data_IF_755646806992
#
_entry.id   IF_755646806992
#
_cell.length_a   1.000
_cell.length_b   1.000
_cell.length_c   1.000
_cell.angle_alpha   90.00
_cell.angle_beta   90.00
_cell.angle_gamma   90.00
#
_symmetry.space_group_name_H-M   'P 1'
#
loop_
_entity.id
_entity.type
_entity.pdbx_description
1 polymer ?
#
# COMPACT_ATOMS: atom_id res chain seq x y z
N UNK A 1 -4.22 -19.24 12.43
CA UNK A 1 -2.45 -18.90 11.57
C UNK A 1 -2.07 -17.87 12.66
N UNK A 2 -1.27 -17.87 13.48
CA UNK A 2 -0.74 -16.77 13.52
C UNK A 2 0.17 -15.35 12.79
N UNK A 3 -0.22 -14.20 12.52
CA UNK A 3 0.43 -13.12 11.73
C UNK A 3 1.64 -13.05 11.70
N UNK A 4 2.84 -13.37 11.16
CA UNK A 4 4.19 -13.30 11.26
C UNK A 4 4.42 -12.06 10.85
N UNK A 5 5.21 -11.36 11.29
CA UNK A 5 6.18 -10.51 10.33
C UNK A 5 7.38 -10.74 9.66
N UNK A 6 7.28 -10.60 8.21
CA UNK A 6 8.86 -11.04 7.68
C UNK A 6 9.98 -10.37 8.25
N UNK A 7 10.99 -11.63 8.30
CA UNK A 7 12.84 -11.51 9.11
C UNK A 7 13.09 -9.95 8.03
N UNK A 8 13.55 -9.22 8.58
CA UNK A 8 14.60 -8.39 7.71
C UNK A 8 16.09 -8.77 7.17
N UNK A 9 15.70 -8.71 5.83
CA UNK A 9 16.38 -9.44 5.04
C UNK A 9 17.59 -8.75 4.63
N UNK A 10 19.07 -9.35 4.74
CA UNK A 10 20.18 -8.60 4.54
C UNK A 10 20.34 -7.36 3.04
N UNK A 11 21.27 -6.52 3.86
CA UNK A 11 21.32 -5.57 2.95
C UNK A 11 21.72 -6.01 1.37
N UNK A 12 22.96 -6.54 1.47
CA UNK A 12 23.73 -7.41 -0.03
C UNK A 12 22.40 -8.03 -1.05
N UNK A 13 21.17 -8.28 -0.28
CA UNK A 13 20.49 -9.25 -1.26
C UNK A 13 19.00 -8.01 -1.52
N UNK A 14 19.26 -6.90 -0.76
CA UNK A 14 17.85 -5.51 -0.69
C UNK A 14 18.67 -4.93 -1.60
N UNK A 15 19.85 -4.51 -1.62
CA UNK A 15 20.70 -2.84 -2.52
C UNK A 15 20.57 -3.62 -4.10
N UNK A 16 21.10 -2.94 -5.35
CA UNK A 16 21.62 -2.81 -6.30
C UNK A 16 22.79 -4.32 -6.27
N UNK A 17 23.10 -5.16 -7.06
CA UNK A 17 24.03 -5.90 -7.66
C UNK A 17 23.47 -5.84 -9.36
N UNK A 18 24.58 -5.39 -10.48
CA UNK A 18 23.80 -5.36 -11.68
C UNK A 18 23.23 -6.66 -12.44
N UNK A 19 23.66 -7.57 -11.93
CA UNK A 19 23.15 -8.94 -12.30
C UNK A 19 20.94 -9.19 -11.46
N UNK A 20 21.20 -8.25 -10.61
CA UNK A 20 19.94 -8.62 -9.54
C UNK A 20 18.82 -7.77 -10.28
N UNK A 21 18.98 -6.97 -11.08
CA UNK A 21 17.78 -5.90 -11.35
C UNK A 21 17.44 -5.92 -12.87
N UNK A 22 16.40 -5.91 -13.54
CA UNK A 22 15.92 -5.69 -14.92
C UNK A 22 14.94 -4.84 -15.15
N UNK A 23 15.05 -4.46 -16.07
CA UNK A 23 13.55 -3.44 -16.81
C UNK A 23 12.39 -4.55 -16.52
N UNK A 24 11.35 -3.66 -16.41
CA UNK A 24 9.73 -4.40 -16.70
C UNK A 24 9.27 -4.91 -18.12
N UNK A 25 9.27 -6.10 -17.79
CA UNK A 25 8.73 -6.58 -19.47
C UNK A 25 7.30 -6.03 -19.19
N UNK A 26 6.81 -5.07 -19.89
CA UNK A 26 5.79 -4.56 -20.29
C UNK A 26 4.96 -4.99 -21.25
N UNK A 27 5.44 -6.05 -22.17
CA UNK A 27 4.64 -6.87 -22.70
C UNK A 27 3.60 -7.93 -22.05
N UNK A 28 4.33 -9.10 -20.61
CA UNK A 28 4.29 -9.29 -19.86
C UNK A 28 3.65 -9.11 -18.39
N UNK A 29 2.57 -8.60 -18.52
CA UNK A 29 1.67 -7.79 -17.66
C UNK A 29 1.57 -8.47 -15.97
N UNK A 30 1.13 -9.87 -16.44
CA UNK A 30 0.96 -10.81 -15.44
C UNK A 30 2.63 -11.33 -14.75
N UNK A 31 3.27 -11.13 -15.74
CA UNK A 31 5.20 -11.76 -15.18
C UNK A 31 5.27 -10.25 -14.25
N UNK A 32 5.10 -9.27 -14.81
CA UNK A 32 5.43 -7.95 -14.03
C UNK A 32 5.07 -8.17 -12.63
N UNK A 33 3.75 -8.27 -12.57
CA UNK A 33 3.06 -8.26 -11.36
C UNK A 33 3.36 -9.03 -10.50
N UNK A 34 3.56 -10.51 -11.21
CA UNK A 34 3.91 -11.52 -10.46
C UNK A 34 5.66 -11.33 -9.63
N UNK A 35 6.09 -10.88 -10.35
CA UNK A 35 7.20 -10.51 -10.14
C UNK A 35 7.32 -8.93 -8.49
N UNK A 36 6.49 -8.15 -8.69
CA UNK A 36 6.01 -6.93 -7.99
C UNK A 36 5.82 -7.32 -6.49
N UNK A 37 4.56 -8.27 -6.99
CA UNK A 37 3.92 -8.83 -5.63
C UNK A 37 4.72 -9.90 -4.98
N UNK A 38 5.83 -10.43 -5.47
CA UNK A 38 6.69 -11.45 -4.83
C UNK A 38 7.92 -10.89 -3.89
N UNK A 39 8.03 -9.55 -4.63
CA UNK A 39 9.30 -8.85 -4.48
C UNK A 39 8.89 -8.16 -2.73
N UNK A 40 7.55 -8.01 -2.73
CA UNK A 40 7.01 -6.77 -1.92
C UNK A 40 6.54 -7.79 -0.44
N UNK A 41 6.44 -9.40 -1.12
CA UNK A 41 5.89 -10.18 0.53
C UNK A 41 7.28 -10.56 0.72
N UNK A 42 8.50 -10.44 -0.17
CA UNK A 42 10.18 -11.42 0.56
C UNK A 42 10.66 -10.15 1.16
N UNK A 43 10.93 -8.69 0.87
CA UNK A 43 11.02 -7.59 1.51
C UNK A 43 10.40 -6.56 2.44
N UNK A 44 8.90 -7.19 2.65
CA UNK A 44 8.46 -6.17 3.41
C UNK A 44 9.12 -5.38 4.66
N UNK A 45 10.04 -6.05 5.41
CA UNK A 45 10.37 -5.39 6.64
C UNK A 45 11.56 -4.20 6.20
N UNK A 46 12.09 -4.51 4.73
CA UNK A 46 13.07 -4.02 4.43
C UNK A 46 12.21 -2.47 3.56
N UNK A 47 11.21 -2.57 3.11
CA UNK A 47 10.55 -1.56 2.81
C UNK A 47 9.87 -0.71 3.92
N UNK A 48 9.07 -1.74 4.57
CA UNK A 48 9.08 -0.20 6.26
C UNK A 48 10.43 0.06 6.54
N UNK A 49 11.40 -0.23 6.69
CA UNK A 49 12.44 0.46 7.39
C UNK A 49 12.95 1.80 6.31
N UNK A 50 13.03 1.24 4.82
CA UNK A 50 12.94 2.45 3.82
C UNK A 50 11.89 3.14 4.44
N UNK A 51 10.83 2.94 4.38
CA UNK A 51 9.68 4.39 4.34
C UNK A 51 9.90 4.71 5.55
N UNK A 52 10.24 4.27 6.61
CA UNK A 52 10.26 5.07 7.83
C UNK A 52 11.51 5.79 8.01
N UNK A 53 12.57 5.81 7.15
CA UNK A 53 13.52 6.52 7.31
C UNK A 53 13.35 7.40 6.56
N UNK A 54 12.77 7.96 5.10
CA UNK A 54 12.38 8.27 3.86
C UNK A 54 11.12 9.64 4.88
N UNK A 55 10.39 8.67 5.70
CA UNK A 55 9.35 9.99 6.29
C UNK A 55 10.08 10.45 7.33
N UNK A 56 11.20 9.71 7.92
CA UNK A 56 11.91 10.51 9.01
C UNK A 56 12.62 11.94 8.33
N UNK A 57 13.49 11.41 7.22
CA UNK A 57 14.34 12.60 6.79
C UNK A 57 12.86 13.93 6.21
N UNK A 58 12.13 13.78 5.57
CA UNK A 58 10.81 14.67 5.41
C UNK A 58 10.74 15.44 6.15
N UNK A 59 10.16 14.57 7.23
CA UNK A 59 10.15 15.18 8.79
C UNK A 59 10.28 16.26 9.47
N UNK A 60 11.88 15.47 9.68
CA UNK A 60 13.47 16.60 9.80
C UNK A 60 13.54 17.71 8.88
N UNK A 61 13.05 17.34 7.38
CA UNK A 61 13.25 18.68 6.62
C UNK A 61 12.52 19.39 6.64
N UNK A 62 11.25 19.43 6.93
CA UNK A 62 9.92 20.75 7.26
C UNK A 62 9.17 19.48 8.24
N UNK A 63 9.41 19.69 9.52
CA UNK A 63 8.62 19.28 10.30
C UNK A 63 7.44 19.79 10.68
N UNK A 64 7.07 21.01 11.14
CA UNK A 64 5.65 22.32 10.87
C UNK A 64 4.70 21.04 10.27
N UNK A 65 5.29 21.11 8.87
CA UNK A 65 4.34 20.68 7.61
C UNK A 65 4.09 19.51 7.85
N UNK A 66 5.07 18.21 8.39
CA UNK A 66 4.32 16.84 8.32
C UNK A 66 3.46 17.18 9.41
N UNK A 67 4.11 17.58 10.35
CA UNK A 67 2.92 18.05 11.48
C UNK A 67 1.44 18.22 11.35
N UNK A 68 1.58 19.43 10.76
CA UNK A 68 -0.19 19.53 10.53
C UNK A 68 -0.75 18.58 9.74
N UNK A 69 0.02 18.34 8.56
CA UNK A 69 -0.72 17.74 7.67
C UNK A 69 -1.26 15.79 8.76
N UNK A 70 -0.19 15.60 9.32
CA UNK A 70 -0.57 14.26 9.90
C UNK A 70 -1.89 14.20 10.81
N UNK A 71 -1.53 15.78 11.58
CA UNK A 71 -2.87 15.90 12.73
C UNK A 71 -3.75 16.57 12.04
N UNK A 72 -3.82 16.81 11.10
CA UNK A 72 -5.95 16.79 9.83
C UNK A 72 -6.04 15.73 9.55
N UNK A 73 -5.44 14.63 8.80
CA UNK A 73 -5.46 13.34 8.55
C UNK A 73 -6.06 12.54 10.34
N UNK A 74 -5.47 12.51 11.44
CA UNK A 74 -5.83 12.22 12.24
C UNK A 74 -7.23 12.49 12.90
N UNK A 75 -7.15 13.81 13.03
CA UNK A 75 -8.89 14.36 13.20
C UNK A 75 -9.71 14.61 12.33
N UNK A 76 -9.46 14.32 11.45
CA UNK A 76 -10.64 14.26 10.43
C UNK A 76 -11.08 12.49 10.46
N UNK A 77 -9.98 11.66 10.66
CA UNK A 77 -9.78 10.44 11.20
C UNK A 77 -10.92 9.84 12.13
N UNK A 78 -10.41 10.53 12.66
CA UNK A 78 -11.18 10.88 14.81
C UNK A 78 -12.93 11.35 14.55
N UNK A 79 -12.88 12.18 13.76
CA UNK A 79 -14.17 12.70 13.80
C UNK A 79 -15.05 12.53 13.05
N UNK A 80 -14.81 11.28 11.91
CA UNK A 80 -15.56 10.71 10.62
C UNK A 80 -16.06 9.34 11.70
N UNK A 81 -15.22 9.26 12.68
CA UNK A 81 -14.96 8.03 13.42
C UNK A 81 -16.26 7.94 14.47
N UNK A 82 -16.19 9.19 14.91
CA UNK A 82 -16.82 9.82 16.39
C UNK A 82 -18.36 9.95 15.72
N UNK A 83 -18.44 11.09 14.70
CA UNK A 83 -19.95 11.03 13.73
C UNK A 83 -20.25 9.48 13.48
N UNK A 84 -19.70 8.53 13.01
CA UNK A 84 -19.94 7.19 12.94
C UNK A 84 -20.70 6.27 13.74
N UNK A 85 -20.53 6.69 15.17
CA UNK A 85 -20.58 6.14 16.31
C UNK A 85 -22.40 6.69 16.56
N UNK A 86 -22.75 8.26 15.97
CA UNK A 86 -23.91 8.93 16.72
C UNK A 86 -24.50 8.93 15.65
N UNK A 87 -24.15 8.64 14.27
CA UNK A 87 -25.09 8.88 13.54
C UNK A 87 -25.33 7.75 12.16
N UNK A 88 -26.40 7.36 12.30
CA UNK A 88 -26.95 5.76 11.44
C UNK A 88 -26.62 5.66 9.66
N UNK A 89 -26.37 6.76 9.15
CA UNK A 89 -25.63 7.33 7.67
C UNK A 89 -24.46 6.96 7.84
N UNK A 90 -23.82 7.24 8.96
CA UNK A 90 -22.02 7.24 8.76
C UNK A 90 -21.65 5.85 9.38
N UNK A 91 -22.60 4.90 10.43
CA UNK A 91 -22.24 4.10 10.51
C UNK A 91 -23.02 3.28 9.92
N UNK A 92 -23.91 2.78 8.58
CA UNK A 92 -23.81 2.25 7.85
C UNK A 92 -22.92 1.86 6.72
N UNK A 93 -22.70 3.32 6.36
CA UNK A 93 -21.65 3.40 5.66
C UNK A 93 -20.15 2.40 5.56
N UNK A 94 -19.39 2.97 6.96
CA UNK A 94 -18.57 2.62 7.75
C UNK A 94 -18.63 0.95 7.77
N UNK A 95 -19.74 0.43 8.02
CA UNK A 95 -19.88 -1.21 7.65
C UNK A 95 -20.04 -2.12 6.46
N UNK A 96 -21.10 -1.43 5.24
CA UNK A 96 -21.28 -1.73 4.65
C UNK A 96 -20.20 -1.54 3.45
N UNK A 97 -19.71 -0.54 3.30
CA UNK A 97 -18.55 0.07 2.55
C UNK A 97 -17.55 0.70 3.04
N UNK A 98 -16.56 0.26 4.18
CA UNK A 98 -15.54 0.52 4.64
C UNK A 98 -14.35 1.21 3.67
N UNK A 99 -14.06 0.67 2.98
CA UNK A 99 -13.43 1.65 1.97
C UNK A 99 -13.52 2.78 1.06
N UNK A 100 -15.24 2.96 1.05
CA UNK A 100 -15.24 4.19 0.60
C UNK A 100 -15.57 4.94 1.66
N UNK A 101 -15.78 4.55 2.76
CA UNK A 101 -15.27 5.13 3.89
C UNK A 101 -14.38 6.01 4.17
N UNK A 102 -13.27 5.03 3.61
CA UNK A 102 -11.40 5.75 4.37
C UNK A 102 -11.44 6.48 2.77
N UNK A 103 -11.95 6.33 1.81
CA UNK A 103 -12.05 7.23 0.61
C UNK A 103 -12.51 8.88 0.70
N UNK A 104 -13.72 8.78 1.30
CA UNK A 104 -14.29 9.60 1.61
C UNK A 104 -13.37 10.40 2.79
N UNK A 105 -12.84 10.38 3.90
CA UNK A 105 -11.86 10.68 5.03
C UNK A 105 -10.55 10.90 3.94
N UNK A 106 -10.05 10.31 3.22
CA UNK A 106 -9.32 10.20 2.19
C UNK A 106 -9.10 11.85 2.11
N UNK A 107 -10.47 11.81 0.66
CA UNK A 107 -10.29 13.26 0.30
C UNK A 107 -10.77 14.17 0.90
N UNK A 108 -11.32 14.12 1.84
CA UNK A 108 -11.33 15.17 2.53
C UNK A 108 -10.47 15.89 3.64
N UNK A 109 -9.64 14.66 4.02
CA UNK A 109 -8.32 15.21 4.37
C UNK A 109 -7.71 16.23 3.55
N UNK A 110 -7.49 15.57 2.21
CA UNK A 110 -6.28 16.61 0.95
C UNK A 110 -7.43 17.97 0.78
N UNK A 111 -8.55 17.77 0.94
CA UNK A 111 -8.67 19.58 0.62
C UNK A 111 -8.74 20.35 1.78
N UNK A 112 -8.62 19.80 3.19
CA UNK A 112 -8.29 20.28 4.26
C UNK A 112 -6.97 20.94 4.34
N UNK A 113 -5.92 19.60 4.24
CA UNK A 113 -4.52 20.20 3.72
C UNK A 113 -4.10 21.05 2.50
N UNK A 114 -4.77 20.88 1.41
CA UNK A 114 -5.28 21.86 0.79
C UNK A 114 -5.34 23.20 0.65
N UNK A 115 -6.15 23.42 1.41
CA UNK A 115 -6.43 24.69 2.10
C UNK A 115 -5.62 25.30 2.92
N UNK A 116 -4.27 24.53 4.20
CA UNK A 116 -3.25 25.01 4.62
C UNK A 116 -2.19 24.93 3.93
N UNK A 117 -2.03 25.40 2.69
CA UNK A 117 -1.16 25.25 1.75
C UNK A 117 0.24 24.81 1.39
N UNK A 118 -0.14 23.03 2.49
CA UNK A 118 0.44 22.38 2.81
C UNK A 118 0.47 21.39 2.11
N UNK A 119 0.05 20.77 1.10
CA UNK A 119 -0.29 19.52 0.87
C UNK A 119 1.03 18.94 -0.08
N UNK A 120 1.68 19.26 -0.50
CA UNK A 120 3.02 19.07 -1.12
C UNK A 120 3.63 18.29 -0.48
N UNK A 121 4.31 18.53 0.72
CA UNK A 121 5.40 18.24 1.76
C UNK A 121 5.04 16.98 2.33
N UNK A 122 3.68 17.27 2.79
CA UNK A 122 2.83 15.95 3.41
C UNK A 122 2.67 14.82 2.44
N UNK A 123 1.91 15.14 1.09
CA UNK A 123 2.01 13.88 -0.24
C UNK A 123 3.08 13.64 -0.30
N UNK A 124 4.47 14.77 -0.46
CA UNK A 124 5.77 13.48 -0.74
C UNK A 124 6.09 13.02 0.09
N UNK A 125 5.71 13.05 1.18
CA UNK A 125 6.57 12.45 2.79
C UNK A 125 5.71 11.10 2.26
N UNK A 126 4.60 11.20 1.82
CA UNK A 126 3.91 9.49 1.65
C UNK A 126 3.89 8.71 0.43
N UNK A 127 4.33 9.48 -0.86
CA UNK A 127 3.87 9.14 -2.08
C UNK A 127 5.49 8.96 -2.51
N UNK A 128 6.34 9.20 -1.60
CA UNK A 128 7.93 9.37 -2.44
C UNK A 128 8.57 7.56 -1.57
N UNK A 129 8.22 7.56 0.09
CA UNK A 129 8.09 6.14 0.18
C UNK A 129 7.79 4.86 -0.70
N UNK A 130 6.31 4.94 -1.17
CA UNK A 130 5.55 4.18 -2.28
C UNK A 130 5.95 4.38 -3.14
N UNK A 131 6.50 5.17 -4.13
CA UNK A 131 7.71 5.10 -4.89
C UNK A 131 8.31 4.33 -5.39
N UNK A 132 9.46 4.53 -4.21
CA UNK A 132 10.59 3.79 -4.02
C UNK A 132 10.10 1.95 -3.92
N UNK A 133 9.46 1.68 -2.46
CA UNK A 133 8.67 0.44 -2.68
C UNK A 133 8.30 0.01 -3.93
N UNK A 134 7.42 0.65 -4.81
CA UNK A 134 7.32 0.10 -5.63
C UNK A 134 8.92 -0.37 -7.34
N UNK A 135 9.26 0.86 -7.41
CA UNK A 135 10.46 0.79 -7.98
C UNK A 135 11.29 -0.28 -8.11
N UNK A 136 11.57 -0.23 -6.71
CA UNK A 136 12.30 -1.22 -6.28
C UNK A 136 11.93 -2.69 -6.67
N UNK A 137 10.71 -3.09 -6.27
CA UNK A 137 10.04 -4.12 -6.06
C UNK A 137 9.58 -4.36 -8.08
N UNK A 138 9.25 -3.82 -8.65
CA UNK A 138 9.26 -3.78 -9.90
C UNK A 138 10.93 -3.83 -10.59
N UNK A 139 11.90 -3.31 -10.62
CA UNK A 139 13.17 -3.41 -11.13
C UNK A 139 13.94 -4.89 -10.38
N UNK A 140 13.55 -5.43 -9.15
CA UNK A 140 14.04 -6.35 -8.78
C UNK A 140 13.84 -7.64 -9.60
N UNK A 141 14.68 -8.29 -9.40
CA UNK A 141 14.52 -10.12 -10.11
C UNK A 141 14.35 -10.91 -9.41
N UNK A 142 13.11 -11.80 -9.17
CA UNK A 142 13.04 -12.92 -8.09
C UNK A 142 14.02 -13.98 -7.72
N UNK A 143 14.81 -13.77 -6.62
CA UNK A 143 15.47 -15.04 -6.45
C UNK A 143 14.48 -16.29 -5.73
N UNK A 144 15.55 -17.32 -5.99
CA UNK A 144 15.03 -18.74 -5.42
C UNK A 144 14.56 -18.73 -4.17
N UNK A 145 15.17 -17.74 -3.07
CA UNK A 145 14.86 -17.67 -1.87
C UNK A 145 13.09 -17.14 -1.73
N UNK A 146 13.13 -16.09 -2.97
CA UNK A 146 12.09 -15.39 -3.05
C UNK A 146 10.53 -16.26 -3.44
N UNK A 147 11.03 -16.74 -4.34
CA UNK A 147 10.10 -18.04 -4.88
C UNK A 147 9.53 -18.91 -3.70
N UNK A 148 10.56 -19.37 -2.94
CA UNK A 148 9.99 -20.52 -1.81
C UNK A 148 9.35 -20.17 -1.33
N UNK A 149 9.68 -18.84 0.03
CA UNK A 149 8.66 -18.09 0.50
C UNK A 149 7.25 -17.59 -0.16
N UNK A 150 7.13 -17.44 -0.95
CA UNK A 150 5.99 -16.81 -1.88
C UNK A 150 5.25 -17.88 -1.78
N UNK A 151 5.64 -18.77 -2.19
CA UNK A 151 5.08 -20.68 -2.40
C UNK A 151 4.42 -20.63 -0.97
N UNK A 152 5.89 -20.92 0.15
CA UNK A 152 4.69 -21.24 1.53
C UNK A 152 3.92 -20.04 2.03
N UNK A 153 3.93 -18.76 1.81
CA UNK A 153 2.30 -17.93 2.01
C UNK A 153 1.27 -18.29 1.07
N UNK A 154 1.34 -18.88 -0.30
CA UNK A 154 0.41 -19.05 -1.34
C UNK A 154 -0.03 -20.16 -0.74
N UNK A 155 0.39 -21.45 -0.40
CA UNK A 155 0.16 -22.65 0.56
C UNK A 155 -0.92 -22.34 2.19
N UNK A 156 -0.20 -21.27 2.86
CA UNK A 156 -1.16 -20.65 3.66
C UNK A 156 -0.22 -21.11 4.78
N UNK A 157 1.07 -21.06 4.63
CA UNK A 157 2.28 -22.42 5.99
C UNK A 157 2.60 -20.88 6.73
N UNK A 158 2.21 -19.60 6.13
CA UNK A 158 2.70 -18.33 6.67
C UNK A 158 1.81 -17.23 6.17
N UNK A 159 1.71 -16.46 7.35
CA UNK A 159 0.65 -15.47 6.71
C UNK A 159 1.10 -13.99 7.61
N UNK A 160 1.61 -13.43 6.39
CA UNK A 160 2.56 -12.19 6.40
C UNK A 160 1.47 -10.98 6.28
N UNK A 161 1.73 -9.45 7.21
CA UNK A 161 0.60 -8.38 7.02
C UNK A 161 0.34 -8.05 5.41
N UNK A 162 2.00 -7.97 4.61
CA UNK A 162 1.94 -7.55 3.29
C UNK A 162 1.05 -8.40 2.45
N UNK A 163 0.80 -10.06 3.64
CA UNK A 163 0.24 -10.99 1.99
C UNK A 163 -1.11 -10.66 2.48
N UNK A 164 -1.65 -10.69 3.95
CA UNK A 164 -2.74 -9.69 3.95
C UNK A 164 -3.81 -8.69 3.13
N UNK A 165 -2.47 -7.59 2.98
CA UNK A 165 -3.09 -6.32 1.81
C UNK A 165 -3.29 -7.03 0.74
N UNK A 166 -2.34 -8.00 -0.01
CA UNK A 166 -2.01 -8.56 -1.36
C UNK A 166 -3.62 -9.33 -1.44
N UNK A 167 -3.96 -10.01 -0.94
CA UNK A 167 -4.83 -11.11 -0.77
C UNK A 167 -6.34 -10.68 -0.84
N UNK A 168 -6.21 -9.00 -0.47
CA UNK A 168 -7.17 -8.53 -0.08
C UNK A 168 -7.57 -7.52 -1.41
N UNK A 169 -6.10 -6.88 -1.97
CA UNK A 169 -6.33 -6.17 -2.94
C UNK A 169 -6.31 -7.11 -4.18
N UNK A 170 -6.33 -8.29 -4.51
CA UNK A 170 -6.63 -9.30 -5.34
C UNK A 170 -8.10 -9.74 -5.64
N UNK A 171 -8.66 -9.91 -4.65
CA UNK A 171 -9.76 -9.50 -4.01
C UNK A 171 -10.91 -8.52 -4.54
N UNK A 172 -10.21 -7.35 -4.60
CA UNK A 172 -11.40 -6.06 -4.70
C UNK A 172 -10.75 -6.21 -6.50
N UNK A 173 -10.16 -6.74 -7.18
CA UNK A 173 -9.64 -6.72 -8.39
C UNK A 173 -10.80 -7.69 -9.34
N UNK A 174 -10.63 -8.88 -8.93
CA UNK A 174 -11.83 -9.66 -8.56
C UNK A 174 -13.22 -9.19 -9.10
N UNK A 175 -13.55 -8.72 -7.88
CA UNK A 175 -14.88 -7.75 -7.44
C UNK A 175 -15.37 -7.06 -8.81
N UNK A 176 -14.29 -5.95 -9.40
CA UNK A 176 -14.02 -5.15 -10.14
C UNK A 176 -14.57 -5.60 -11.52
N UNK A 177 -13.27 -7.00 -11.83
CA UNK A 177 -13.50 -7.34 -13.30
C UNK A 177 -14.56 -8.11 -13.43
N UNK A 178 -15.81 -8.75 -11.96
CA UNK A 178 -17.13 -8.97 -12.07
C UNK A 178 -17.75 -7.84 -12.47
N UNK A 179 -17.87 -7.17 -11.95
CA UNK A 179 -18.77 -5.45 -12.34
C UNK A 179 -18.34 -5.61 -13.41
N UNK A 180 -17.37 -5.41 -14.25
CA UNK A 180 -17.21 -5.30 -15.61
C UNK A 180 -17.73 -5.89 -16.58
N UNK A 181 -17.94 -7.12 -16.52
CA UNK A 181 -18.40 -8.20 -17.04
C UNK A 181 -19.89 -8.12 -16.83
N UNK A 182 -20.14 -7.79 -16.00
CA UNK A 182 -21.88 -7.75 -15.51
C UNK A 182 -22.01 -6.27 -16.56
N UNK A 183 -21.47 -5.19 -16.51
CA UNK A 183 -22.10 -3.82 -17.28
C UNK A 183 -21.90 -4.27 -18.53
N UNK A 184 -20.59 -5.38 -19.02
CA UNK A 184 -20.90 -5.62 -20.33
C UNK A 184 -21.87 -6.78 -20.98
N UNK A 185 -22.90 -7.61 -20.26
CA UNK A 185 -23.52 -8.60 -20.68
C UNK A 185 -25.38 -7.37 -20.49
N UNK A 186 -24.90 -6.41 -19.59
CA UNK A 186 -26.65 -5.74 -19.78
C UNK A 186 -26.40 -4.62 -20.49
N UNK A 187 -25.53 -4.42 -21.65
CA UNK A 187 -25.39 -3.68 -22.87
C UNK A 187 -25.30 -4.66 -24.15
N UNK A 188 -25.39 -5.49 -23.82
CA UNK A 188 -25.60 -6.43 -25.17
C UNK A 188 -27.40 -6.96 -25.13
#
# INVERSE_FOLDING_TARGET
MEVQLAPLRAWDDFFPGSDRFARPDFKDISKWNNRVVSNLLYYQTNYLIVAAAVVSIVGFLSPLNMLIGGTVVVLVFMGFVWVSHNKDILRRMKKQYPTMFVVVIMVSSYFLIYYLGDVMVFMFGITLPLLLMFVHASLRLRNIKNKLENKMEGIGLKKTPMGIILDALEQQEDSINKLADYISKVKE
#
